data_IF_547686011459
#
_entry.id   IF_547686011459
#
_cell.length_a   1.000
_cell.length_b   1.000
_cell.length_c   1.000
_cell.angle_alpha   90.00
_cell.angle_beta   90.00
_cell.angle_gamma   90.00
#
_symmetry.space_group_name_H-M   'P 1'
#
loop_
_entity.id
_entity.type
_entity.pdbx_description
1 polymer ?
#
# COMPACT_ATOMS: atom_id res chain seq x y z
N UNK A 1 -55.80 10.69 27.30
CA UNK A 1 -54.57 10.96 26.59
C UNK A 1 -53.73 9.93 26.04
N UNK A 2 -53.44 9.38 24.57
CA UNK A 2 -52.66 9.96 23.94
C UNK A 2 -51.17 9.04 24.69
N UNK A 3 -50.41 8.03 23.97
CA UNK A 3 -50.45 7.70 22.76
C UNK A 3 -50.02 6.71 22.05
N UNK A 4 -49.90 5.93 21.27
CA UNK A 4 -49.48 5.15 20.23
C UNK A 4 -48.06 4.70 20.06
N UNK A 5 -47.38 4.01 20.42
CA UNK A 5 -46.19 3.53 19.33
C UNK A 5 -46.07 2.35 19.11
N UNK A 6 -46.40 1.96 18.17
CA UNK A 6 -46.07 0.42 17.06
C UNK A 6 -44.10 0.24 17.77
N UNK A 7 -43.72 -0.68 17.99
CA UNK A 7 -42.47 -1.36 17.80
C UNK A 7 -42.46 -2.00 16.18
N UNK A 8 -41.53 -1.44 15.54
CA UNK A 8 -41.52 -1.61 14.10
C UNK A 8 -40.46 -2.70 14.05
N UNK A 9 -40.96 -3.91 13.57
CA UNK A 9 -40.86 -4.92 12.47
C UNK A 9 -40.32 -4.28 11.53
N UNK A 10 -38.81 -4.30 11.12
CA UNK A 10 -38.20 -4.02 10.03
C UNK A 10 -36.98 -4.07 9.62
N UNK A 11 -35.90 -5.04 9.39
CA UNK A 11 -34.70 -5.39 8.34
C UNK A 11 -33.47 -4.61 9.07
N UNK A 12 -32.89 -5.78 9.42
CA UNK A 12 -31.72 -5.86 9.51
C UNK A 12 -31.68 -6.06 8.13
N UNK A 13 -31.09 -5.55 7.03
CA UNK A 13 -29.98 -5.98 6.42
C UNK A 13 -28.75 -5.26 5.92
N UNK A 14 -27.86 -5.33 7.09
CA UNK A 14 -26.77 -5.24 7.25
C UNK A 14 -25.77 -6.61 7.16
N UNK A 15 -25.93 -6.59 5.50
CA UNK A 15 -25.04 -7.89 4.91
C UNK A 15 -25.38 -7.33 3.03
N UNK A 16 -25.39 -6.23 2.68
CA UNK A 16 -24.69 -6.44 1.66
C UNK A 16 -24.23 -5.18 1.02
N UNK A 17 -22.46 -6.15 0.45
CA UNK A 17 -21.08 -5.85 0.19
C UNK A 17 -19.99 -5.40 1.20
N UNK A 18 -20.06 -6.96 1.95
CA UNK A 18 -18.74 -6.99 2.59
C UNK A 18 -17.86 -8.03 1.56
N UNK A 19 -17.31 -7.50 0.54
CA UNK A 19 -16.78 -7.76 -0.55
C UNK A 19 -15.36 -7.21 -0.33
N UNK A 20 -14.15 -7.57 -0.60
CA UNK A 20 -12.91 -7.00 -0.58
C UNK A 20 -12.73 -6.28 -1.16
N UNK A 21 -12.65 -4.86 -1.14
CA UNK A 21 -12.34 -3.64 -2.38
C UNK A 21 -11.12 -3.84 -3.68
N UNK A 22 -10.40 -4.84 -2.84
CA UNK A 22 -9.39 -5.18 -3.89
C UNK A 22 -9.57 -6.51 -4.69
N UNK A 23 -10.68 -7.44 -4.33
CA UNK A 23 -11.14 -8.42 -4.88
C UNK A 23 -10.78 -8.28 -6.74
N UNK A 24 -11.33 -7.20 -7.25
CA UNK A 24 -11.32 -6.88 -8.57
C UNK A 24 -9.88 -6.23 -9.33
N UNK A 25 -8.96 -6.40 -8.92
CA UNK A 25 -7.84 -5.32 -9.07
C UNK A 25 -6.64 -5.75 -10.39
N UNK A 26 -7.15 -5.26 -11.07
CA UNK A 26 -6.18 -5.51 -12.53
C UNK A 26 -4.68 -4.88 -12.39
N UNK A 27 -4.22 -6.15 -12.97
CA UNK A 27 -2.82 -5.67 -12.48
C UNK A 27 -2.10 -4.85 -13.24
N UNK A 28 -2.41 -4.65 -14.65
CA UNK A 28 -2.16 -3.41 -15.62
C UNK A 28 -2.63 -2.04 -15.20
N UNK A 29 -4.02 -1.57 -14.29
CA UNK A 29 -4.08 -0.74 -13.63
C UNK A 29 -3.64 -0.20 -12.60
N UNK A 30 -2.74 -1.21 -11.90
CA UNK A 30 -2.28 -1.11 -10.25
C UNK A 30 -0.93 -0.55 -11.31
N UNK A 31 -0.17 -1.07 -12.22
CA UNK A 31 1.16 -0.66 -12.83
C UNK A 31 1.01 1.02 -13.26
N UNK A 32 -0.14 1.14 -13.83
CA UNK A 32 -0.32 2.35 -14.84
C UNK A 32 -0.55 3.63 -13.76
N UNK A 33 -1.14 3.37 -12.56
CA UNK A 33 -1.42 4.22 -11.08
C UNK A 33 0.04 4.46 -10.53
N UNK A 34 0.80 3.33 -10.39
CA UNK A 34 1.95 3.38 -9.79
C UNK A 34 3.31 4.38 -10.51
N UNK A 35 3.06 4.84 -11.67
CA UNK A 35 3.35 5.89 -12.55
C UNK A 35 3.47 7.61 -11.78
N UNK A 36 2.67 7.49 -10.78
CA UNK A 36 2.16 8.64 -9.67
C UNK A 36 3.17 8.47 -8.41
N UNK A 37 3.94 7.61 -8.67
CA UNK A 37 5.45 7.93 -7.27
C UNK A 37 6.12 8.58 -7.95
N UNK A 38 6.41 8.82 -9.44
CA UNK A 38 7.32 9.70 -10.09
C UNK A 38 6.78 11.81 -9.84
N UNK A 39 5.64 11.71 -9.60
CA UNK A 39 5.05 12.51 -9.66
C UNK A 39 5.62 13.73 -8.20
N UNK A 40 5.81 15.07 -8.90
CA UNK A 40 6.50 16.07 -7.82
C UNK A 40 5.26 17.28 -7.78
N UNK A 41 4.60 17.73 -6.91
CA UNK A 41 4.87 16.96 -5.38
C UNK A 41 4.09 15.55 -4.95
N UNK A 42 5.15 14.94 -4.53
CA UNK A 42 4.29 13.67 -4.08
C UNK A 42 2.77 13.45 -3.52
N UNK A 43 1.75 12.88 -3.89
CA UNK A 43 0.83 12.86 -3.56
C UNK A 43 0.54 11.60 -2.61
N UNK A 44 0.88 11.68 -1.13
CA UNK A 44 0.68 10.89 -0.05
C UNK A 44 0.05 9.73 0.04
N UNK A 45 -1.46 10.66 0.07
CA UNK A 45 -3.03 9.38 0.42
C UNK A 45 -2.76 8.48 -0.87
N UNK A 46 -2.67 9.40 -2.36
CA UNK A 46 -2.72 8.31 -3.43
C UNK A 46 -1.50 7.43 -3.56
N UNK A 47 -0.01 7.71 -3.13
CA UNK A 47 0.74 6.38 -2.79
C UNK A 47 0.41 5.65 -2.07
N UNK A 48 -0.18 5.83 -0.93
CA UNK A 48 -0.28 4.95 0.59
C UNK A 48 -1.60 3.72 -0.52
N UNK A 49 -2.53 4.67 -0.94
CA UNK A 49 -3.50 3.63 -1.59
C UNK A 49 -2.87 2.70 -2.47
N UNK A 50 -2.20 2.97 -3.70
CA UNK A 50 -1.50 2.27 -4.46
C UNK A 50 -0.17 1.04 -4.08
N UNK A 51 0.36 1.74 -2.81
CA UNK A 51 1.49 0.60 -2.45
C UNK A 51 0.42 -0.58 -1.63
N UNK A 52 -0.75 -0.14 -0.98
CA UNK A 52 -1.17 -1.20 -0.37
C UNK A 52 -1.85 -2.04 -2.11
N UNK A 53 -2.61 -1.82 -2.85
CA UNK A 53 -2.95 -1.83 -4.11
C UNK A 53 -1.30 -3.65 -4.12
N UNK A 54 -0.26 -2.63 -4.57
CA UNK A 54 0.40 -3.58 -4.51
C UNK A 54 0.48 -4.64 -3.78
N UNK A 55 1.22 -4.33 -2.41
CA UNK A 55 1.22 -5.26 -1.51
C UNK A 55 0.05 -6.20 -1.67
N UNK A 56 -1.27 -6.16 -1.59
CA UNK A 56 -2.35 -7.00 -1.66
C UNK A 56 -2.39 -7.97 -3.08
N UNK A 57 -1.67 -7.95 -4.58
CA UNK A 57 -1.17 -8.21 -5.46
C UNK A 57 -0.45 -9.16 -5.44
N UNK A 58 0.50 -8.84 -4.69
CA UNK A 58 2.17 -9.70 -4.03
C UNK A 58 1.53 -10.89 -3.44
N UNK A 59 0.92 -10.80 -2.30
CA UNK A 59 0.38 -11.60 -0.97
C UNK A 59 -0.94 -12.36 -1.86
N UNK A 60 -1.77 -12.53 -2.88
CA UNK A 60 -2.60 -13.47 -3.85
C UNK A 60 -2.16 -13.72 -5.12
N UNK A 61 -1.21 -14.54 -4.34
CA UNK A 61 -0.52 -15.58 -5.92
C UNK A 61 -1.11 -16.14 -6.51
N UNK A 62 -2.35 -17.11 -5.96
CA UNK A 62 -3.15 -17.92 -6.19
C UNK A 62 -4.97 -17.33 -7.13
N UNK A 63 -5.12 -16.10 -7.09
CA UNK A 63 -6.72 -15.31 -7.60
C UNK A 63 -5.69 -14.13 -8.31
N UNK A 64 -4.55 -14.27 -9.24
CA UNK A 64 -4.31 -13.28 -10.37
C UNK A 64 -3.04 -13.51 -10.44
N UNK A 65 -2.57 -12.72 -11.87
CA UNK A 65 -1.25 -12.80 -12.86
C UNK A 65 -0.18 -12.36 -12.17
N UNK A 66 0.37 -12.83 -12.09
CA UNK A 66 1.96 -12.59 -11.31
C UNK A 66 3.02 -11.31 -11.95
N UNK A 67 3.10 -10.64 -10.60
CA UNK A 67 3.98 -9.49 -11.06
C UNK A 67 5.59 -10.30 -11.82
N UNK A 68 5.26 -9.53 -13.11
CA UNK A 68 6.59 -10.08 -13.78
C UNK A 68 7.94 -9.06 -13.01
N UNK A 69 9.53 -10.14 -12.80
CA UNK A 69 10.27 -9.59 -12.98
C UNK A 69 10.78 -8.06 -12.81
N UNK A 70 10.25 -7.91 -14.07
CA UNK A 70 10.59 -6.62 -14.79
C UNK A 70 9.83 -5.45 -14.39
N UNK A 71 8.80 -5.77 -14.17
CA UNK A 71 7.52 -5.00 -13.70
C UNK A 71 7.48 -4.67 -12.53
N UNK A 72 8.16 -5.82 -11.72
CA UNK A 72 8.14 -5.37 -10.43
C UNK A 72 9.50 -4.52 -9.80
N UNK A 73 10.11 -4.73 -10.56
CA UNK A 73 11.67 -4.11 -10.66
C UNK A 73 11.42 -2.37 -10.89
N UNK A 74 10.85 -2.51 -11.95
CA UNK A 74 10.35 -1.04 -12.56
C UNK A 74 9.15 -0.32 -11.36
N UNK A 75 8.30 -1.01 -10.51
CA UNK A 75 7.27 -0.01 -9.74
C UNK A 75 8.45 -0.08 -8.70
N UNK A 76 9.66 -1.14 -8.02
CA UNK A 76 10.55 -0.99 -6.82
C UNK A 76 11.16 0.31 -6.75
N UNK A 77 11.75 0.47 -8.51
CA UNK A 77 12.57 1.76 -8.37
C UNK A 77 11.67 3.21 -8.35
N UNK A 78 10.65 3.11 -8.75
CA UNK A 78 9.43 4.56 -8.65
C UNK A 78 9.07 4.24 -7.22
N UNK A 79 8.89 3.60 -6.60
CA UNK A 79 8.80 3.41 -4.96
C UNK A 79 9.64 3.93 -4.41
N UNK A 80 10.79 3.87 -5.28
CA UNK A 80 11.95 4.29 -3.74
C UNK A 80 12.10 5.98 -3.95
N UNK A 81 11.64 6.27 -4.77
CA UNK A 81 11.43 7.81 -5.14
C UNK A 81 10.45 8.65 -3.91
N UNK A 82 9.08 7.76 -3.08
CA UNK A 82 8.72 8.12 -2.34
C UNK A 82 9.55 8.24 -0.86
N UNK A 83 11.06 7.88 -0.79
CA UNK A 83 11.68 8.09 0.42
C UNK A 83 11.96 9.62 -0.07
N UNK A 84 11.55 10.53 -0.68
CA UNK A 84 11.44 12.01 -0.45
C UNK A 84 10.23 12.61 0.67
N UNK A 85 9.38 11.80 1.19
CA UNK A 85 8.50 12.29 1.97
C UNK A 85 8.48 12.13 3.31
N UNK A 86 8.10 12.73 3.95
CA UNK A 86 8.51 12.50 5.65
C UNK A 86 7.14 12.67 6.42
N UNK A 87 5.72 11.86 5.76
CA UNK A 87 4.75 11.61 6.38
C UNK A 87 5.00 10.34 6.52
N UNK A 88 5.04 9.85 8.08
CA UNK A 88 5.40 9.15 8.88
C UNK A 88 4.12 7.72 8.21
N UNK A 89 3.30 7.96 7.31
CA UNK A 89 2.38 6.74 6.94
C UNK A 89 2.99 6.41 5.77
N UNK A 90 3.19 7.01 5.11
CA UNK A 90 3.45 6.71 3.58
C UNK A 90 5.23 5.80 4.18
N UNK A 91 5.70 6.41 4.88
CA UNK A 91 7.44 5.46 5.31
C UNK A 91 7.31 4.22 6.01
N UNK A 92 5.75 4.11 6.43
CA UNK A 92 5.60 2.84 7.27
C UNK A 92 5.28 1.84 5.93
N UNK A 93 4.45 2.33 4.76
CA UNK A 93 3.95 1.90 3.98
C UNK A 93 5.12 1.30 2.85
N UNK A 94 6.30 2.20 2.59
CA UNK A 94 7.20 1.76 2.22
C UNK A 94 8.18 1.08 2.59
N UNK A 95 8.06 0.76 3.80
CA UNK A 95 9.17 -0.36 4.46
C UNK A 95 8.45 -1.74 4.27
N UNK A 96 6.88 -1.65 4.12
CA UNK A 96 6.10 -2.87 3.97
C UNK A 96 6.40 -3.17 2.52
N UNK A 97 6.17 -2.23 1.44
CA UNK A 97 6.25 -2.50 0.45
C UNK A 97 7.56 -2.97 -0.01
N UNK A 98 8.85 -2.55 0.68
CA UNK A 98 10.10 -3.29 0.61
C UNK A 98 10.11 -4.53 0.75
N UNK A 99 9.70 -4.90 1.63
CA UNK A 99 9.81 -6.37 2.51
C UNK A 99 9.20 -7.09 1.63
N UNK A 100 8.03 -7.27 1.00
CA UNK A 100 7.07 -7.61 0.22
C UNK A 100 7.84 -7.63 -1.27
N UNK A 101 8.48 -6.28 -1.85
CA UNK A 101 8.88 -6.68 -3.00
C UNK A 101 10.25 -7.36 -3.11
N UNK A 102 10.98 -7.44 -2.19
CA UNK A 102 12.35 -8.08 -2.07
C UNK A 102 12.30 -9.04 -2.84
N UNK A 103 11.27 -10.22 -2.57
CA UNK A 103 11.03 -11.51 -3.06
C UNK A 103 11.48 -11.55 -4.54
N UNK A 104 10.35 -10.39 -5.47
CA UNK A 104 10.30 -10.84 -6.56
C UNK A 104 11.00 -8.90 -7.74
N UNK A 105 11.29 -8.57 -7.01
CA UNK A 105 12.30 -6.99 -7.49
C UNK A 105 14.12 -7.19 -7.36
N UNK A 106 14.56 -7.29 -8.51
CA UNK A 106 16.02 -7.24 -8.60
C UNK A 106 16.50 -5.87 -8.07
N UNK A 107 17.79 -5.77 -7.45
CA UNK A 107 18.38 -4.82 -7.22
C UNK A 107 17.89 -3.97 -6.17
N UNK A 108 17.06 -4.60 -5.12
CA UNK A 108 16.85 -3.68 -3.56
C UNK A 108 17.31 -3.60 -2.98
N UNK A 109 18.50 -3.70 -2.85
CA UNK A 109 20.10 -2.71 -1.96
C UNK A 109 19.86 -1.54 -2.42
N UNK A 110 19.08 -0.61 -3.26
CA UNK A 110 19.30 0.36 -3.77
C UNK A 110 19.00 1.12 -2.79
N UNK A 111 17.59 0.56 -2.14
CA UNK A 111 17.07 1.66 -0.67
C UNK A 111 18.18 1.46 0.51
N UNK A 112 18.88 0.49 0.94
CA UNK A 112 19.54 0.91 1.92
C UNK A 112 20.58 1.22 2.70
N UNK A 113 20.92 2.36 1.86
CA UNK A 113 21.49 3.83 2.55
C UNK A 113 20.24 4.56 2.93
N UNK A 114 18.81 4.61 2.07
CA UNK A 114 17.88 5.25 2.93
C UNK A 114 17.02 4.64 3.96
N UNK A 115 17.11 3.41 3.86
CA UNK A 115 16.85 2.86 5.35
C UNK A 115 17.60 3.04 6.77
N UNK A 116 19.11 2.99 6.36
CA UNK A 116 20.02 3.26 7.21
C UNK A 116 19.54 4.39 7.78
N UNK A 117 19.74 5.41 6.88
CA UNK A 117 19.68 7.31 7.30
C UNK A 117 18.40 7.21 8.09
N UNK A 118 17.59 6.37 8.01
CA UNK A 118 15.55 6.47 9.06
C UNK A 118 15.81 5.90 10.27
N UNK A 119 16.79 4.87 9.84
CA UNK A 119 17.09 3.91 11.40
C UNK A 119 18.38 4.49 12.14
N UNK A 120 19.01 5.50 11.71
CA UNK A 120 19.99 6.17 12.67
C UNK A 120 19.80 7.77 12.46
N UNK A 121 18.57 8.10 12.35
CA UNK A 121 18.12 9.20 11.84
C UNK A 121 17.52 9.55 13.74
N UNK A 122 17.42 10.81 13.90
CA UNK A 122 17.35 11.54 15.25
C UNK A 122 15.53 11.59 15.16
N UNK A 123 14.97 10.84 14.21
CA UNK A 123 13.15 10.42 14.68
C UNK A 123 13.18 9.35 15.06
N UNK A 124 13.19 9.03 16.50
CA UNK A 124 12.74 7.30 16.77
C UNK A 124 11.38 7.06 16.68
N UNK A 125 10.70 7.57 15.98
CA UNK A 125 9.26 6.97 14.99
C UNK A 125 9.44 6.21 13.88
N UNK A 126 10.61 6.37 13.28
CA UNK A 126 11.11 5.64 12.20
C UNK A 126 12.00 4.61 12.45
N UNK A 127 12.54 4.04 13.70
CA UNK A 127 13.67 3.28 13.96
C UNK A 127 12.98 1.83 14.21
N UNK A 128 11.83 2.05 15.03
CA UNK A 128 10.97 0.69 15.11
C UNK A 128 10.41 -0.04 13.76
N UNK A 129 9.64 0.53 12.73
CA UNK A 129 9.14 -0.49 11.64
C UNK A 129 9.93 -0.91 10.81
N UNK A 130 11.60 0.13 10.48
CA UNK A 130 12.74 0.00 9.80
C UNK A 130 13.48 -1.05 9.78
N UNK A 131 13.65 -1.87 11.54
CA UNK A 131 14.37 -2.98 11.50
C UNK A 131 13.62 -4.68 11.29
N UNK A 132 11.93 -4.41 11.08
CA UNK A 132 11.17 -5.40 11.47
C UNK A 132 10.52 -6.11 10.43
#
# INVERSE_FOLDING_TARGET
>A
MLSSFRKQDKKDEESSTSGNPYKNLEKASVLQEARTFNETPVNTRKCIQILTKIIYMINQPEMGEQLGQTEATETFFAMTKLFQSKDMMLRRMIYLSIKEMSTVANDVIIVTSSLTRDMTGKEDSHRGPAIR
#
